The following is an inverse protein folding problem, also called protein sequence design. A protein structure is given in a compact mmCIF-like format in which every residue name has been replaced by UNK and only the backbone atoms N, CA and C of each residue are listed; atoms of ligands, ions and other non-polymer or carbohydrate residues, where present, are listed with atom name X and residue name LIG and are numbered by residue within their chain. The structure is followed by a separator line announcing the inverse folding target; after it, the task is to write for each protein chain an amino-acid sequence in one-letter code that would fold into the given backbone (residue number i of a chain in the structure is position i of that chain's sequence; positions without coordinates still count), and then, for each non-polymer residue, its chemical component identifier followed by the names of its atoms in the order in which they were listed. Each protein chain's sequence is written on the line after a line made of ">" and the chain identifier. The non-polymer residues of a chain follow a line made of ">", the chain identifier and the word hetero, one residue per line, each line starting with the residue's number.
data_IF_527693109566
#
_entry.id   IF_527693109566
#
_cell.length_a   1.000
_cell.length_b   1.000
_cell.length_c   1.000
_cell.angle_alpha   90.00
_cell.angle_beta   90.00
_cell.angle_gamma   90.00
#
_symmetry.space_group_name_H-M   'P 1'
#
loop_
_entity.id
_entity.type
_entity.pdbx_description
1 polymer ?
#
# COMPACT_ATOMS: atom_id res chain seq x y z
N UNK A 1 20.51 -8.49 0.72
CA UNK A 1 20.13 -7.71 -0.62
C UNK A 1 19.12 -7.77 -1.56
N UNK A 2 18.66 -7.11 -2.06
CA UNK A 2 17.22 -7.02 -2.78
C UNK A 2 17.42 -8.77 -3.89
N UNK A 3 16.20 -8.49 -3.99
CA UNK A 3 16.59 -9.84 -5.39
C UNK A 3 16.61 -11.60 -5.04
N UNK A 4 16.90 -11.69 -3.54
CA UNK A 4 17.35 -12.93 -3.33
C UNK A 4 15.78 -13.10 -2.41
N UNK A 5 15.02 -13.74 -3.01
CA UNK A 5 13.53 -14.33 -2.51
C UNK A 5 13.84 -15.46 -2.05
N UNK A 6 14.53 -16.67 -2.50
CA UNK A 6 15.02 -17.89 -2.54
C UNK A 6 13.70 -19.11 -2.24
N UNK A 7 13.54 -20.16 -1.33
CA UNK A 7 11.95 -20.58 -0.62
C UNK A 7 11.42 -19.53 0.38
N UNK A 8 12.25 -18.45 0.87
CA UNK A 8 12.08 -18.07 2.31
C UNK A 8 10.78 -16.91 2.45
N UNK A 9 10.86 -16.04 1.15
CA UNK A 9 9.95 -15.46 1.43
C UNK A 9 8.55 -15.62 -0.10
N UNK A 10 7.71 -16.33 -0.12
CA UNK A 10 6.46 -15.89 -1.01
C UNK A 10 5.60 -15.24 -0.99
N UNK A 11 5.40 -14.83 -2.28
CA UNK A 11 3.92 -13.71 -2.86
C UNK A 11 2.89 -14.54 -3.29
N UNK A 12 1.80 -14.16 -2.62
CA UNK A 12 0.62 -14.92 -3.45
C UNK A 12 -0.58 -13.40 -3.68
N UNK A 13 -1.09 -13.55 -5.03
CA UNK A 13 -1.96 -12.22 -5.33
C UNK A 13 -3.33 -13.50 -5.20
N UNK A 14 -4.64 -13.00 -4.49
CA UNK A 14 -5.86 -13.65 -4.69
C UNK A 14 -6.57 -11.87 -4.84
N UNK A 15 -6.83 -12.26 -5.71
CA UNK A 15 -7.22 -10.91 -6.84
C UNK A 15 -7.29 -9.50 -5.86
N UNK A 16 -8.06 -9.07 -4.54
CA UNK A 16 -7.70 -8.10 -4.24
C UNK A 16 -6.78 -8.32 -3.10
N UNK A 17 -6.64 -9.03 -2.60
CA UNK A 17 -5.51 -9.36 -1.24
C UNK A 17 -4.56 -10.42 -1.75
N UNK A 18 -3.22 -9.45 -1.65
CA UNK A 18 -1.95 -10.14 -1.46
C UNK A 18 -1.49 -10.43 -0.08
N UNK A 19 -1.20 -11.70 -0.08
CA UNK A 19 -0.46 -12.73 0.94
C UNK A 19 1.06 -12.71 1.13
N UNK A 20 1.77 -12.52 2.10
CA UNK A 20 3.02 -12.30 1.69
C UNK A 20 3.32 -13.79 2.70
N UNK A 21 4.06 -14.74 2.83
CA UNK A 21 4.66 -15.40 4.02
C UNK A 21 6.28 -15.66 3.79
N UNK A 22 6.69 -15.35 4.95
CA UNK A 22 8.23 -15.19 5.36
C UNK A 22 8.44 -16.43 6.18
N UNK A 23 9.62 -17.21 6.01
CA UNK A 23 10.25 -17.92 7.20
C UNK A 23 11.26 -17.28 7.83
N UNK A 24 11.74 -16.17 7.18
CA UNK A 24 12.81 -15.11 7.73
C UNK A 24 12.02 -14.22 8.76
N UNK A 25 12.77 -13.28 9.52
CA UNK A 25 12.07 -12.15 10.31
C UNK A 25 12.30 -11.35 9.39
N UNK A 26 10.42 -10.88 8.83
CA UNK A 26 10.25 -10.31 8.15
C UNK A 26 9.15 -9.31 9.47
N UNK A 27 9.41 -7.89 9.28
CA UNK A 27 8.73 -7.29 10.02
C UNK A 27 7.45 -6.75 9.51
N UNK A 28 6.28 -6.55 9.87
CA UNK A 28 5.19 -5.61 8.90
C UNK A 28 5.62 -4.28 8.79
N UNK A 29 6.07 -3.61 9.86
CA UNK A 29 6.60 -2.41 9.27
C UNK A 29 7.70 -1.91 7.94
N UNK A 30 8.10 -3.25 7.94
CA UNK A 30 9.07 -2.87 6.44
C UNK A 30 7.89 -3.23 5.47
N UNK A 31 7.02 -4.20 5.33
CA UNK A 31 5.89 -3.98 4.61
C UNK A 31 5.03 -2.64 3.87
N UNK A 32 4.73 -2.06 4.96
CA UNK A 32 4.28 -1.10 5.07
C UNK A 32 5.45 0.38 4.47
N UNK A 33 6.64 0.76 4.45
CA UNK A 33 7.38 1.06 4.08
C UNK A 33 7.94 0.75 2.18
N UNK A 34 7.94 -0.16 2.03
CA UNK A 34 7.65 -0.90 0.81
C UNK A 34 6.58 -0.45 -0.21
N UNK A 35 5.61 -0.69 0.33
CA UNK A 35 4.44 0.09 -0.24
C UNK A 35 4.36 1.08 -0.40
N UNK A 36 4.29 2.27 0.69
CA UNK A 36 4.84 3.44 0.33
C UNK A 36 5.43 4.00 -0.34
N UNK A 37 6.55 3.16 -0.59
CA UNK A 37 7.66 3.54 -1.40
C UNK A 37 7.17 3.45 -3.29
N UNK A 38 6.21 2.10 -2.90
CA UNK A 38 5.99 1.88 -4.47
C UNK A 38 4.48 3.46 -5.17
N UNK A 39 3.45 3.41 -3.68
CA UNK A 39 2.75 4.07 -4.21
C UNK A 39 3.16 5.61 -4.79
N UNK A 40 4.92 5.78 -3.38
CA UNK A 40 5.37 7.57 -4.06
C UNK A 40 5.92 7.31 -5.95
N UNK A 41 6.75 6.16 -5.65
CA UNK A 41 7.31 5.78 -7.31
C UNK A 41 5.64 5.88 -8.42
N UNK A 42 4.65 5.62 -7.92
CA UNK A 42 3.50 5.54 -9.27
C UNK A 42 2.74 6.57 -8.68
N UNK A 43 3.41 7.65 -8.05
CA UNK A 43 2.48 8.98 -7.87
C UNK A 43 1.06 9.17 -7.21
N UNK A 44 0.81 7.51 -6.25
CA UNK A 44 -0.26 6.54 -5.86
C UNK A 44 -0.81 7.86 -4.90
N UNK A 45 0.23 8.84 -4.30
CA UNK A 45 -0.25 9.06 -2.33
C UNK A 45 -1.01 9.90 -2.15
N UNK A 46 -1.32 10.41 -3.36
CA UNK A 46 -2.41 11.42 -3.09
C UNK A 46 -4.01 10.76 -2.78
N UNK A 47 -4.05 10.02 -4.02
CA UNK A 47 -5.61 9.38 -3.65
C UNK A 47 -5.47 7.83 -2.83
N UNK A 48 -3.93 7.50 -2.38
CA UNK A 48 -4.25 5.68 -1.45
C UNK A 48 -3.27 6.22 -0.12
N UNK A 49 -3.94 5.71 0.74
CA UNK A 49 -3.03 5.75 2.17
C UNK A 49 -3.61 3.93 2.67
N UNK A 50 -1.80 3.97 3.26
CA UNK A 50 -1.76 2.40 3.73
C UNK A 50 -2.31 2.57 5.68
N UNK A 51 -3.43 1.65 6.01
CA UNK A 51 -3.59 1.67 7.04
C UNK A 51 -3.40 0.30 7.79
N UNK A 52 -3.37 0.30 8.93
CA UNK A 52 -3.04 -1.15 9.89
C UNK A 52 -4.81 -1.26 9.83
N UNK A 53 -5.50 -2.63 9.28
CA UNK A 53 -6.36 -3.08 9.77
C UNK A 53 -6.57 -4.11 10.86
N UNK A 54 -5.49 -5.05 11.31
CA UNK A 54 -5.32 -5.71 12.01
C UNK A 54 -4.23 -5.78 12.27
N UNK A 55 -3.74 -6.82 13.52
CA UNK A 55 -2.24 -6.94 14.09
C UNK A 55 -1.17 -7.50 12.68
N UNK A 56 -1.94 -7.99 11.89
CA UNK A 56 -1.29 -8.89 10.62
C UNK A 56 -1.07 -8.12 9.67
N UNK A 57 -2.68 -7.37 8.86
CA UNK A 57 -2.89 -6.90 8.05
C UNK A 57 -2.48 -5.15 7.90
N UNK A 58 -2.40 -4.91 6.60
CA UNK A 58 -2.39 -3.65 5.81
C UNK A 58 -3.47 -3.62 5.12
N UNK A 59 -4.56 -1.95 4.80
CA UNK A 59 -5.50 -2.19 3.84
C UNK A 59 -4.73 -0.88 2.88
N UNK A 60 -5.33 -0.55 1.78
CA UNK A 60 -4.98 0.83 1.06
C UNK A 60 -6.46 1.26 1.22
N UNK A 61 -6.53 2.31 1.70
CA UNK A 61 -8.22 3.45 1.29
C UNK A 61 -7.74 4.71 0.75
N UNK A 62 -8.78 4.38 -0.16
CA UNK A 62 -8.95 6.06 -0.52
C UNK A 62 -8.80 7.15 0.55
N UNK A 63 -8.23 8.48 0.35
CA UNK A 63 -8.65 9.58 1.07
C UNK A 63 -10.23 9.86 0.65
N UNK A 64 -10.63 10.01 1.52
CA UNK A 64 -12.28 11.07 1.71
C UNK A 64 -12.08 11.98 1.31
N UNK A 65 -12.25 12.49 -0.12
CA UNK A 65 -12.39 13.67 -0.61
C UNK A 65 -13.29 14.22 -0.49
N UNK A 66 -13.99 14.65 0.45
CA UNK A 66 -15.19 15.40 0.14
C UNK A 66 -15.21 16.34 -0.74
N UNK A 67 -16.23 15.96 -2.26
CA UNK A 67 -16.14 16.90 -3.20
C UNK A 67 -16.92 18.14 -2.55
N UNK A 68 -16.22 18.92 -1.88
CA UNK A 68 -16.65 20.71 -1.60
C UNK A 68 -15.91 21.32 -2.13
N UNK A 69 -14.49 20.93 -2.88
CA UNK A 69 -13.53 21.82 -3.51
C UNK A 69 -13.56 22.05 -5.31
N UNK A 70 -14.44 21.34 -5.68
CA UNK A 70 -14.81 21.57 -7.03
C UNK A 70 -16.11 22.31 -7.58
N UNK A 71 -16.11 23.58 -6.94
CA UNK A 71 -17.73 24.07 -7.33
C UNK A 71 -17.19 25.63 -7.65
N UNK A 72 -15.81 25.94 -7.59
CA UNK A 72 -15.14 27.27 -7.53
C UNK A 72 -14.24 27.62 -8.53
N UNK A 73 -13.97 27.09 -9.39
CA UNK A 73 -12.93 27.42 -10.19
C UNK A 73 -13.65 27.05 -11.91
N UNK A 74 -14.91 28.02 -12.46
CA UNK A 74 -15.60 27.78 -13.66
C UNK A 74 -16.11 29.31 -14.57
N UNK A 75 -15.63 30.27 -13.63
CA UNK A 75 -15.36 31.71 -14.28
C UNK A 75 -14.12 32.12 -14.17
N UNK A 76 -13.51 31.97 -15.71
CA UNK A 76 -12.98 32.96 -15.99
C UNK A 76 -12.01 32.07 -17.66
#
# INVERSE_FOLDING_TARGET
>A
KTGNFGNNVALERNKNKINLTSDIPFSKRYLKYMTKKYLKKNNLRDWLRVVANNKESYELRYFQINNEDEEEDEDE
#
